data_IF_225327667720
#
_entry.id   IF_225327667720
#
_cell.length_a   1.000
_cell.length_b   1.000
_cell.length_c   1.000
_cell.angle_alpha   90.00
_cell.angle_beta   90.00
_cell.angle_gamma   90.00
#
_symmetry.space_group_name_H-M   'P 1'
#
loop_
_entity.id
_entity.type
_entity.pdbx_description
1 polymer ?
#
# COMPACT_ATOMS: atom_id res chain seq x y z
N UNK A 1 -22.49 33.86 -32.60
CA UNK A 1 -23.97 34.57 -32.28
C UNK A 1 -23.89 35.52 -31.16
N UNK A 2 -22.18 36.18 -31.01
CA UNK A 2 -22.24 37.28 -30.43
C UNK A 2 -22.37 38.41 -30.65
N UNK A 3 -22.52 39.02 -31.30
CA UNK A 3 -22.81 40.21 -32.81
C UNK A 3 -24.43 40.19 -33.05
N UNK A 4 -24.74 39.20 -32.97
CA UNK A 4 -26.58 39.10 -32.87
C UNK A 4 -26.97 39.23 -31.55
N UNK A 5 -26.55 38.92 -30.65
CA UNK A 5 -27.47 38.85 -29.22
C UNK A 5 -26.75 40.60 -28.79
N UNK A 6 -25.93 41.02 -28.94
CA UNK A 6 -25.30 42.55 -28.85
C UNK A 6 -26.40 43.74 -29.52
N UNK A 7 -27.17 42.96 -30.98
CA UNK A 7 -27.41 43.97 -31.79
C UNK A 7 -29.00 44.08 -31.19
N UNK A 8 -29.74 42.57 -30.58
CA UNK A 8 -31.03 42.02 -30.54
C UNK A 8 -31.13 42.77 -28.90
N UNK A 9 -29.94 43.04 -28.01
CA UNK A 9 -30.32 43.72 -26.71
C UNK A 9 -30.94 45.54 -26.93
N UNK A 10 -29.71 45.96 -28.06
CA UNK A 10 -29.84 47.10 -28.27
C UNK A 10 -31.43 47.48 -29.12
N UNK A 11 -32.16 46.83 -29.66
CA UNK A 11 -32.81 47.24 -30.24
C UNK A 11 -34.22 46.57 -29.34
N UNK A 12 -34.34 46.38 -27.99
CA UNK A 12 -35.49 46.08 -27.04
C UNK A 12 -36.32 47.19 -26.42
N UNK A 13 -35.61 48.36 -26.70
CA UNK A 13 -35.90 49.33 -26.10
C UNK A 13 -37.25 50.19 -26.85
N UNK A 14 -37.64 50.00 -28.19
CA UNK A 14 -38.80 49.98 -28.70
C UNK A 14 -38.58 51.27 -29.73
N UNK A 15 -37.16 52.13 -29.66
CA UNK A 15 -37.34 53.19 -30.38
C UNK A 15 -35.64 52.72 -31.22
N UNK A 16 -35.50 53.31 -32.83
CA UNK A 16 -34.11 53.32 -32.99
C UNK A 16 -33.06 53.81 -32.30
N UNK A 17 -31.96 52.36 -32.38
CA UNK A 17 -30.85 52.64 -31.64
C UNK A 17 -30.28 53.65 -32.03
N UNK A 18 -29.72 55.01 -31.01
CA UNK A 18 -29.12 56.12 -31.53
C UNK A 18 -27.38 55.16 -31.88
N UNK A 19 -26.36 56.09 -32.87
CA UNK A 19 -25.25 55.61 -33.62
C UNK A 19 -24.10 55.11 -32.74
N UNK A 20 -24.52 56.28 -31.69
CA UNK A 20 -23.48 55.85 -30.38
C UNK A 20 -23.83 54.29 -29.60
N UNK A 21 -24.81 53.63 -29.34
CA UNK A 21 -25.77 52.91 -28.39
C UNK A 21 -24.85 51.58 -29.77
N UNK A 22 -24.99 51.58 -30.73
CA UNK A 22 -24.74 50.71 -31.64
C UNK A 22 -23.13 50.37 -31.85
N UNK A 23 -22.56 51.67 -31.55
CA UNK A 23 -20.81 51.37 -31.55
C UNK A 23 -20.27 50.87 -30.24
N UNK A 24 -21.42 51.46 -29.30
CA UNK A 24 -21.00 50.64 -28.18
C UNK A 24 -21.25 49.10 -27.98
N UNK A 25 -22.38 48.82 -28.35
CA UNK A 25 -22.68 47.58 -28.30
C UNK A 25 -21.35 46.51 -29.46
N UNK A 26 -20.89 46.70 -30.82
CA UNK A 26 -20.57 46.36 -31.75
C UNK A 26 -18.91 46.25 -30.71
N UNK A 27 -18.42 47.48 -30.25
CA UNK A 27 -16.96 47.19 -28.88
C UNK A 27 -17.29 46.18 -28.50
N UNK A 28 -18.44 46.08 -27.61
CA UNK A 28 -18.74 44.75 -26.29
C UNK A 28 -18.44 43.48 -27.34
N UNK A 29 -19.67 43.32 -28.15
CA UNK A 29 -19.42 42.08 -28.98
C UNK A 29 -17.92 41.74 -29.11
N UNK A 30 -16.95 42.98 -29.50
CA UNK A 30 -15.87 42.64 -29.89
C UNK A 30 -14.84 42.04 -29.09
N UNK A 31 -14.90 42.78 -28.14
CA UNK A 31 -14.45 42.04 -26.35
C UNK A 31 -14.61 41.29 -26.04
N UNK A 32 -16.01 40.68 -26.50
CA UNK A 32 -16.38 39.68 -25.77
C UNK A 32 -16.36 38.00 -26.73
N UNK A 33 -16.09 38.40 -28.36
CA UNK A 33 -15.65 37.59 -29.13
C UNK A 33 -14.03 37.05 -29.26
N UNK A 34 -13.28 38.19 -28.70
CA UNK A 34 -11.88 38.38 -28.61
C UNK A 34 -11.63 37.28 -27.34
N UNK A 35 -12.26 37.64 -26.21
CA UNK A 35 -12.70 37.26 -24.58
C UNK A 35 -12.89 35.14 -24.96
N UNK A 36 -13.90 35.38 -25.75
CA UNK A 36 -14.36 33.52 -25.98
C UNK A 36 -13.10 32.48 -26.91
N UNK A 37 -12.21 33.76 -27.47
CA UNK A 37 -11.61 32.73 -28.73
C UNK A 37 -10.69 32.62 -27.73
N UNK A 38 -9.90 33.74 -26.68
CA UNK A 38 -8.89 33.37 -26.10
C UNK A 38 -8.93 32.27 -24.75
N UNK A 39 -10.02 32.28 -24.32
CA UNK A 39 -10.54 31.36 -23.32
C UNK A 39 -10.48 30.08 -24.22
N UNK A 40 -11.08 29.67 -25.10
CA UNK A 40 -11.13 28.87 -25.99
C UNK A 40 -9.83 28.09 -26.12
N UNK A 41 -9.01 28.78 -26.87
CA UNK A 41 -7.57 28.81 -27.00
C UNK A 41 -6.47 27.98 -25.52
N UNK A 42 -6.66 28.61 -24.37
CA UNK A 42 -6.45 28.42 -23.68
C UNK A 42 -6.48 27.22 -22.87
N UNK A 43 -7.99 26.62 -22.79
CA UNK A 43 -9.00 25.54 -22.09
C UNK A 43 -8.93 24.37 -23.15
N UNK A 44 -8.29 24.82 -24.37
CA UNK A 44 -7.94 23.51 -25.20
C UNK A 44 -6.72 23.14 -25.51
N UNK A 45 -5.70 24.22 -25.31
CA UNK A 45 -4.20 23.37 -24.58
C UNK A 45 -4.36 23.32 -23.38
N UNK A 46 -5.05 23.54 -22.28
CA UNK A 46 -4.62 22.71 -21.18
C UNK A 46 -5.72 21.36 -20.44
N UNK A 47 -5.88 20.91 -21.62
CA UNK A 47 -6.10 19.51 -22.00
C UNK A 47 -5.10 18.87 -21.75
N UNK A 48 -3.78 19.21 -22.44
CA UNK A 48 -3.15 18.28 -23.10
C UNK A 48 -1.94 18.87 -21.98
N UNK A 49 -1.54 19.58 -20.63
CA UNK A 49 -1.66 19.57 -19.03
C UNK A 49 -0.12 18.22 -19.22
N UNK A 50 1.05 18.71 -18.44
CA UNK A 50 1.70 17.58 -17.88
C UNK A 50 0.87 17.28 -16.24
N UNK A 51 0.98 16.02 -16.51
CA UNK A 51 0.17 15.68 -14.75
C UNK A 51 1.76 15.02 -14.41
N UNK A 52 0.88 14.74 -12.55
CA UNK A 52 2.12 14.27 -11.65
C UNK A 52 3.24 15.43 -11.39
N UNK A 53 2.99 16.45 -11.88
CA UNK A 53 4.76 16.97 -11.91
C UNK A 53 4.03 18.66 -11.99
N UNK A 54 3.90 19.11 -10.55
CA UNK A 54 3.55 20.48 -10.31
C UNK A 54 4.17 21.60 -10.72
N UNK A 55 5.46 21.88 -10.98
CA UNK A 55 6.49 23.09 -11.84
C UNK A 55 6.13 23.02 -13.28
N UNK A 56 6.53 21.84 -13.84
CA UNK A 56 5.92 21.58 -15.03
C UNK A 56 4.91 21.78 -15.31
N UNK A 57 3.66 21.87 -14.68
CA UNK A 57 2.16 22.26 -15.18
C UNK A 57 2.07 23.80 -14.63
N UNK A 58 2.97 24.50 -13.91
CA UNK A 58 2.74 26.04 -13.54
C UNK A 58 3.50 26.61 -14.62
N UNK A 59 4.39 25.86 -15.12
CA UNK A 59 5.39 26.53 -16.23
C UNK A 59 4.72 26.62 -17.77
N UNK A 60 4.04 25.42 -18.14
CA UNK A 60 2.54 25.14 -19.04
C UNK A 60 1.96 26.01 -18.95
N UNK A 61 1.09 26.11 -17.58
CA UNK A 61 -0.11 27.23 -17.68
C UNK A 61 0.88 28.87 -18.04
N UNK A 62 1.72 29.56 -17.61
CA UNK A 62 2.55 30.45 -17.78
C UNK A 62 2.68 30.72 -19.04
N UNK A 63 3.40 29.97 -20.15
CA UNK A 63 3.42 30.07 -21.21
C UNK A 63 1.90 30.02 -22.34
N UNK A 64 0.73 28.81 -21.62
CA UNK A 64 -0.31 29.06 -22.43
C UNK A 64 -1.36 29.98 -22.24
N UNK A 65 -0.98 30.52 -21.14
CA UNK A 65 -1.85 31.98 -20.40
C UNK A 65 -1.10 32.88 -21.57
N UNK A 66 0.10 33.55 -21.55
CA UNK A 66 0.68 34.03 -22.18
C UNK A 66 0.31 34.55 -24.46
N UNK A 67 -0.05 33.13 -24.52
CA UNK A 67 -0.14 32.56 -25.93
C UNK A 67 -1.59 33.20 -25.77
N UNK A 68 -2.46 33.00 -24.81
CA UNK A 68 -4.03 33.44 -25.19
C UNK A 68 -4.10 34.48 -25.08
N UNK A 69 -3.65 35.61 -23.76
CA UNK A 69 -3.39 37.04 -23.85
C UNK A 69 -3.09 37.42 -25.47
N UNK A 70 -2.09 36.69 -26.04
CA UNK A 70 -1.64 37.53 -27.41
C UNK A 70 -2.57 37.37 -28.26
N UNK A 71 -3.62 36.23 -28.25
CA UNK A 71 -4.96 36.08 -29.13
C UNK A 71 -5.93 37.05 -28.71
N UNK A 72 -5.80 37.50 -27.57
CA UNK A 72 -7.18 38.27 -26.94
C UNK A 72 -6.57 39.81 -27.62
N UNK A 73 -5.60 39.82 -27.44
CA UNK A 73 -4.48 41.49 -28.26
C UNK A 73 -4.53 41.32 -29.46
N UNK A 74 -3.95 40.81 -30.28
CA UNK A 74 -3.82 40.23 -31.87
C UNK A 74 -5.80 40.11 -32.97
N UNK A 75 -6.57 40.14 -31.85
CA UNK A 75 -7.77 39.63 -31.91
C UNK A 75 -8.53 41.21 -32.79
N UNK A 76 -8.88 41.31 -34.55
CA UNK A 76 -9.15 42.86 -34.57
C UNK A 76 -10.72 43.61 -33.30
N UNK A 77 -10.29 44.63 -32.48
CA UNK A 77 -11.30 44.94 -31.58
C UNK A 77 -12.08 46.26 -31.74
N UNK A 78 -13.26 46.78 -31.33
CA UNK A 78 -13.09 47.98 -31.61
C UNK A 78 -14.06 48.96 -30.10
N UNK A 79 -13.09 49.62 -30.56
CA UNK A 79 -13.62 50.77 -29.35
C UNK A 79 -12.22 51.36 -28.62
N UNK A 80 -12.24 51.61 -27.49
CA UNK A 80 -10.91 52.30 -26.30
C UNK A 80 -10.60 50.98 -25.80
N UNK A 81 -8.73 51.58 -25.57
CA UNK A 81 -8.16 50.43 -25.03
C UNK A 81 -8.09 50.53 -23.48
N UNK A 82 -9.39 50.96 -22.64
CA UNK A 82 -9.77 50.92 -21.57
C UNK A 82 -10.88 50.11 -21.37
N UNK A 83 -11.71 49.75 -22.45
CA UNK A 83 -12.73 48.89 -22.68
C UNK A 83 -11.99 47.25 -22.67
N UNK A 84 -10.81 47.44 -23.78
CA UNK A 84 -10.48 46.08 -23.90
C UNK A 84 -9.23 45.87 -22.64
N UNK A 85 -8.36 46.78 -21.69
CA UNK A 85 -8.00 46.32 -20.97
C UNK A 85 -8.94 46.10 -19.17
N UNK A 86 -9.93 46.18 -19.72
CA UNK A 86 -11.45 45.45 -18.50
C UNK A 86 -10.83 43.96 -18.04
N UNK A 87 -11.70 43.96 -19.84
CA UNK A 87 -12.02 42.88 -20.61
C UNK A 87 -10.90 41.50 -20.71
N UNK A 88 -9.36 42.02 -20.70
CA UNK A 88 -8.37 41.35 -20.39
C UNK A 88 -8.20 40.64 -18.88
N UNK A 89 -8.16 41.96 -18.00
CA UNK A 89 -8.08 41.68 -16.80
C UNK A 89 -9.23 40.32 -16.12
N UNK A 90 -10.50 40.74 -16.55
CA UNK A 90 -11.80 39.51 -16.47
C UNK A 90 -11.14 37.98 -16.87
N UNK A 91 -10.89 38.33 -18.13
CA UNK A 91 -10.33 37.08 -19.09
C UNK A 91 -9.21 36.28 -18.11
N UNK A 92 -7.71 37.35 -17.64
CA UNK A 92 -6.99 36.60 -16.94
C UNK A 92 -7.22 35.87 -15.68
N UNK A 93 -7.78 37.15 -14.64
CA UNK A 93 -8.86 36.48 -13.91
C UNK A 93 -9.54 34.69 -13.99
N UNK A 94 -10.61 34.66 -14.90
CA UNK A 94 -11.26 33.43 -15.27
C UNK A 94 -9.91 32.64 -15.20
N UNK A 95 -9.09 32.65 -16.45
CA UNK A 95 -7.75 31.55 -16.45
C UNK A 95 -7.00 30.99 -15.08
N UNK A 96 -6.53 31.93 -14.59
CA UNK A 96 -5.94 31.50 -13.53
C UNK A 96 -6.96 31.25 -12.05
N UNK A 97 -8.20 31.57 -12.37
CA UNK A 97 -8.90 30.27 -11.09
C UNK A 97 -9.37 29.17 -11.83
N UNK A 98 -9.41 29.21 -13.41
CA UNK A 98 -9.53 27.61 -13.77
C UNK A 98 -8.17 27.39 -13.37
N UNK A 99 -7.24 27.45 -13.78
CA UNK A 99 -5.63 26.92 -13.37
C UNK A 99 -5.64 26.12 -12.14
N UNK A 100 -6.08 27.07 -10.97
CA UNK A 100 -6.10 26.96 -9.34
C UNK A 100 -6.98 25.57 -9.49
N UNK A 101 -7.90 25.40 -10.09
CA UNK A 101 -9.18 24.11 -9.53
C UNK A 101 -8.29 23.21 -10.50
N UNK A 102 -7.35 23.16 -11.33
CA UNK A 102 -6.67 22.22 -11.75
C UNK A 102 -5.50 21.82 -11.20
N UNK A 103 -5.00 23.14 -10.58
CA UNK A 103 -3.95 22.61 -9.94
C UNK A 103 -3.80 21.77 -8.38
N UNK A 104 -5.29 22.24 -7.97
CA UNK A 104 -5.65 21.63 -6.42
C UNK A 104 -6.31 20.32 -6.74
N UNK A 105 -6.23 20.14 -7.82
CA UNK A 105 -6.75 18.63 -8.55
C UNK A 105 -5.35 17.63 -8.76
N UNK A 106 -4.75 18.37 -9.46
CA UNK A 106 -3.35 17.10 -9.58
C UNK A 106 -2.39 17.09 -8.06
N UNK A 107 -2.33 18.28 -7.42
CA UNK A 107 -1.39 18.25 -6.23
C UNK A 107 -2.36 16.67 -5.10
N UNK A 108 -4.28 17.02 -5.32
CA UNK A 108 -4.65 16.11 -4.06
C UNK A 108 -4.29 14.42 -5.20
N UNK A 109 -4.32 14.49 -6.71
CA UNK A 109 -4.09 13.21 -7.00
C UNK A 109 -2.64 12.54 -6.17
N UNK A 110 -1.46 13.56 -6.94
CA UNK A 110 -0.12 13.22 -6.10
C UNK A 110 -0.23 12.57 -5.21
N UNK A 111 -0.78 13.38 -3.82
CA UNK A 111 -0.88 12.94 -2.64
C UNK A 111 -1.34 11.69 -2.24
N UNK A 112 -2.67 11.73 -2.56
CA UNK A 112 -3.43 10.64 -3.38
C UNK A 112 -2.40 8.69 -3.26
N UNK A 113 -1.60 9.24 -4.13
CA UNK A 113 -0.78 8.31 -5.09
C UNK A 113 0.59 7.91 -3.79
N UNK A 114 0.92 9.03 -3.21
CA UNK A 114 2.20 8.94 -2.20
C UNK A 114 1.26 8.20 -0.97
N UNK A 115 0.10 8.37 -0.53
CA UNK A 115 -0.24 7.76 0.75
C UNK A 115 -1.10 6.61 0.39
N UNK A 116 -1.39 6.21 -0.96
CA UNK A 116 -1.29 4.45 -1.31
C UNK A 116 -0.23 3.88 -1.26
N UNK A 117 0.82 5.02 -1.82
CA UNK A 117 2.53 4.20 -1.86
C UNK A 117 2.66 3.76 -0.15
N UNK A 118 2.80 4.88 0.46
CA UNK A 118 3.29 4.79 1.85
C UNK A 118 2.59 3.23 2.33
N UNK A 119 0.98 3.27 2.38
CA UNK A 119 0.76 1.92 3.10
C UNK A 119 0.81 0.93 2.15
N UNK A 120 1.32 1.03 1.41
CA UNK A 120 1.60 -0.38 0.45
C UNK A 120 3.12 -0.47 0.88
N UNK A 121 3.84 -0.05 1.60
CA UNK A 121 4.95 -0.06 1.89
C UNK A 121 5.16 -0.27 3.40
N UNK A 122 4.35 0.05 4.26
CA UNK A 122 3.72 -0.07 5.89
C UNK A 122 3.36 -1.75 5.53
N UNK A 123 2.33 -2.38 4.44
CA UNK A 123 1.99 -3.38 4.52
C UNK A 123 3.15 -4.37 4.19
N UNK A 124 4.32 -3.79 3.26
CA UNK A 124 5.42 -4.93 3.37
C UNK A 124 6.25 -4.82 4.60
N UNK A 125 6.61 -3.64 5.16
CA UNK A 125 7.22 -4.12 6.39
C UNK A 125 7.10 -4.69 7.58
N UNK A 126 5.28 -4.64 7.74
CA UNK A 126 4.53 -5.39 9.01
C UNK A 126 4.74 -6.92 8.29
N UNK A 127 4.53 -7.54 7.04
CA UNK A 127 4.56 -8.87 6.53
C UNK A 127 6.23 -9.33 7.03
N UNK A 128 7.04 -8.37 6.80
CA UNK A 128 8.87 -9.07 6.76
C UNK A 128 8.84 -8.87 8.28
N UNK A 129 8.37 -7.94 9.27
CA UNK A 129 8.15 -7.94 10.61
C UNK A 129 7.66 -9.41 11.30
N UNK A 130 6.59 -9.69 10.78
CA UNK A 130 5.89 -11.01 11.43
C UNK A 130 7.21 -12.21 10.44
N UNK A 131 7.24 -12.32 9.71
CA UNK A 131 8.39 -12.96 8.96
C UNK A 131 9.32 -13.32 10.02
N UNK A 132 10.00 -12.66 10.12
CA UNK A 132 11.19 -12.50 11.13
C UNK A 132 10.63 -12.61 12.74
N UNK A 133 9.65 -12.48 13.13
CA UNK A 133 8.91 -12.99 14.38
C UNK A 133 8.69 -14.42 14.11
N UNK A 134 8.15 -14.91 13.08
CA UNK A 134 8.21 -16.64 13.05
C UNK A 134 9.57 -17.22 12.94
N UNK A 135 10.48 -16.20 12.25
CA UNK A 135 11.88 -16.94 12.27
C UNK A 135 12.33 -17.41 13.70
N UNK A 136 12.50 -16.07 14.24
CA UNK A 136 13.05 -16.77 15.78
C UNK A 136 12.20 -17.12 16.68
N UNK A 137 10.94 -17.54 16.79
CA UNK A 137 10.30 -18.16 17.65
C UNK A 137 10.76 -19.90 16.58
N UNK A 138 10.78 -20.00 15.53
CA UNK A 138 11.92 -21.49 15.03
C UNK A 138 12.98 -21.72 15.26
N UNK A 139 14.20 -20.69 15.70
CA UNK A 139 15.38 -20.69 16.11
C UNK A 139 15.29 -21.22 17.42
N UNK A 140 14.45 -20.31 18.43
CA UNK A 140 14.37 -20.39 19.85
C UNK A 140 13.56 -21.91 20.25
N UNK A 141 12.93 -22.52 19.17
CA UNK A 141 12.62 -23.96 19.68
C UNK A 141 12.87 -24.79 19.20
N UNK A 142 14.19 -24.84 17.64
CA UNK A 142 15.43 -26.04 17.64
C UNK A 142 16.41 -25.37 18.66
N UNK A 143 16.25 -24.81 19.17
CA UNK A 143 17.41 -24.24 19.84
C UNK A 143 16.81 -25.38 21.71
N UNK A 144 15.80 -24.83 21.76
CA UNK A 144 15.11 -26.12 22.99
C UNK A 144 15.31 -27.10 22.72
N UNK A 145 14.57 -27.59 21.89
CA UNK A 145 14.98 -29.22 20.78
C UNK A 145 16.02 -30.16 20.96
N UNK A 146 16.92 -28.90 20.87
CA UNK A 146 18.52 -29.44 20.88
C UNK A 146 19.26 -29.87 22.20
N UNK A 147 18.39 -28.59 23.58
CA UNK A 147 19.03 -29.06 24.61
C UNK A 147 18.65 -30.13 25.35
N UNK A 148 17.31 -30.34 24.79
CA UNK A 148 16.64 -31.46 25.23
C UNK A 148 17.58 -32.73 25.00
N UNK A 149 17.38 -32.85 23.37
CA UNK A 149 18.07 -34.07 22.83
C UNK A 149 19.66 -34.27 23.63
N UNK A 150 20.32 -33.00 24.08
CA UNK A 150 21.53 -32.90 24.41
C UNK A 150 21.20 -33.48 25.76
N UNK A 151 20.38 -33.17 26.79
CA UNK A 151 20.26 -33.63 27.86
C UNK A 151 20.07 -34.95 28.07
N UNK A 152 19.03 -35.68 26.57
CA UNK A 152 18.75 -36.83 26.61
C UNK A 152 20.15 -37.72 26.13
N UNK A 153 21.09 -37.15 25.45
CA UNK A 153 22.46 -37.88 25.40
C UNK A 153 23.20 -38.53 26.14
N UNK A 154 23.18 -37.11 27.35
CA UNK A 154 23.96 -37.05 28.48
C UNK A 154 23.89 -38.20 28.93
N UNK A 155 22.54 -38.41 29.87
CA UNK A 155 21.72 -39.38 30.33
C UNK A 155 22.09 -41.18 29.72
N UNK A 156 21.91 -40.97 28.59
CA UNK A 156 22.07 -42.07 27.69
C UNK A 156 23.52 -42.60 27.82
N UNK A 157 24.79 -41.70 27.41
CA UNK A 157 25.99 -42.02 27.98
C UNK A 157 26.20 -42.31 29.56
N UNK A 158 25.45 -41.32 30.04
CA UNK A 158 26.02 -42.00 31.93
C UNK A 158 25.23 -43.49 31.91
N UNK A 159 24.33 -44.57 31.13
CA UNK A 159 23.32 -44.88 31.78
C UNK A 159 23.96 -46.12 31.02
N UNK A 160 24.71 -45.98 29.58
CA UNK A 160 25.46 -46.75 28.88
C UNK A 160 26.93 -47.20 29.99
N UNK A 161 27.67 -46.05 30.33
CA UNK A 161 28.90 -45.70 31.15
C UNK A 161 28.43 -47.07 32.40
N UNK A 162 27.16 -47.05 32.84
CA UNK A 162 27.09 -47.77 34.82
C UNK A 162 26.77 -49.36 33.77
N UNK A 163 26.13 -49.46 32.70
CA UNK A 163 26.02 -50.66 32.28
C UNK A 163 27.85 -51.74 31.55
N UNK A 164 28.22 -50.70 31.11
CA UNK A 164 29.26 -51.45 31.00
C UNK A 164 30.05 -51.67 31.48
N UNK A 165 30.10 -50.90 32.92
CA UNK A 165 30.96 -51.02 34.63
C UNK A 165 30.32 -52.84 35.35
N UNK A 166 28.79 -52.12 35.11
CA UNK A 166 28.38 -53.73 35.76
C UNK A 166 28.41 -55.11 34.77
N UNK A 167 28.62 -55.01 33.41
CA UNK A 167 29.12 -56.24 32.77
C UNK A 167 30.33 -56.32 32.79
N UNK A 168 31.46 -55.53 33.12
CA UNK A 168 32.84 -55.72 33.75
C UNK A 168 33.02 -56.15 35.20
N UNK A 169 31.96 -56.28 36.10
CA UNK A 169 31.93 -56.41 37.21
C UNK A 169 31.39 -57.87 36.90
N UNK A 170 30.27 -58.59 36.12
CA UNK A 170 29.95 -59.46 35.70
C UNK A 170 30.60 -60.28 35.40
N UNK A 171 31.71 -59.78 34.27
CA UNK A 171 32.95 -60.73 34.20
C UNK A 171 33.57 -61.01 34.75
N UNK A 172 34.22 -59.98 36.38
CA UNK A 172 35.05 -60.72 36.92
C UNK A 172 34.30 -61.51 37.59
N UNK A 173 33.46 -61.52 38.53
CA UNK A 173 32.11 -62.19 38.93
C UNK A 173 32.47 -63.83 37.96
N UNK A 174 32.16 -63.83 36.77
CA UNK A 174 32.35 -65.17 36.04
C UNK A 174 34.13 -65.90 36.37
N UNK A 175 34.92 -65.17 36.15
CA UNK A 175 36.39 -65.08 36.13
C UNK A 175 36.72 -65.53 37.54
N UNK A 176 36.33 -65.24 38.75
CA UNK A 176 36.42 -66.10 39.90
C UNK A 176 35.90 -67.06 40.29
N UNK A 177 36.83 -68.23 40.60
CA UNK A 177 37.00 -69.59 40.99
C UNK A 177 35.84 -70.07 41.89
N UNK A 178 35.00 -69.64 42.73
CA UNK A 178 34.22 -69.59 43.44
C UNK A 178 33.05 -69.58 43.43
N UNK A 179 32.90 -68.47 42.37
CA UNK A 179 31.93 -68.79 41.49
C UNK A 179 31.23 -69.70 40.36
N UNK A 180 32.19 -70.37 40.04
CA UNK A 180 32.52 -71.49 39.20
C UNK A 180 32.15 -72.93 39.95
N UNK A 181 32.59 -72.77 41.08
CA UNK A 181 32.64 -74.26 42.13
C UNK A 181 30.74 -74.13 42.85
N UNK A 182 29.89 -72.76 42.38
CA UNK A 182 28.75 -73.46 43.12
C UNK A 182 27.66 -73.30 41.97
N UNK A 183 27.88 -72.80 40.16
CA UNK A 183 27.30 -73.48 39.09
C UNK A 183 28.17 -75.01 38.88
N UNK A 184 28.27 -75.77 39.53
CA UNK A 184 28.96 -76.96 38.94
C UNK A 184 27.76 -77.49 40.44
N UNK A 185 27.07 -77.05 41.30
CA UNK A 185 26.24 -77.81 42.48
C UNK A 185 25.02 -77.31 42.23
N UNK A 186 24.42 -77.77 41.41
CA UNK A 186 22.96 -77.51 41.04
C UNK A 186 21.79 -76.93 42.05
N UNK A 187 21.72 -75.90 42.32
CA UNK A 187 20.62 -75.10 42.79
C UNK A 187 19.36 -74.63 41.66
N UNK A 188 18.29 -75.47 41.81
CA UNK A 188 17.28 -75.06 40.91
C UNK A 188 16.40 -74.32 42.12
N UNK A 189 16.26 -72.37 41.95
CA UNK A 189 15.13 -72.11 42.17
C UNK A 189 13.88 -71.54 40.88
N UNK A 190 13.28 -71.96 41.06
CA UNK A 190 11.87 -71.55 40.23
C UNK A 190 11.60 -70.30 39.48
N UNK A 191 11.15 -70.59 38.20
CA UNK A 191 10.72 -69.86 37.50
C UNK A 191 9.03 -68.98 37.99
N UNK A 192 8.37 -68.36 37.52
CA UNK A 192 8.43 -67.33 36.92
C UNK A 192 7.70 -65.97 37.35
N UNK A 193 7.94 -64.65 36.95
CA UNK A 193 7.26 -63.56 37.38
C UNK A 193 7.56 -62.24 36.35
N UNK A 194 7.34 -61.54 35.90
CA UNK A 194 6.64 -60.20 35.26
C UNK A 194 6.79 -60.19 33.89
N UNK A 195 5.82 -60.87 33.30
CA UNK A 195 4.79 -59.91 32.45
C UNK A 195 4.16 -59.38 32.95
N UNK A 196 4.51 -58.12 33.64
CA UNK A 196 3.99 -56.86 34.02
C UNK A 196 4.39 -55.50 33.04
N UNK A 197 5.22 -55.58 32.31
CA UNK A 197 5.40 -54.66 31.76
C UNK A 197 5.38 -54.25 29.98
N UNK A 198 4.46 -55.34 29.77
CA UNK A 198 3.97 -54.68 28.55
C UNK A 198 2.06 -55.74 28.17
N UNK A 199 1.03 -54.67 28.29
CA UNK A 199 -0.04 -55.00 27.14
C UNK A 199 -0.01 -54.57 25.94
N UNK A 200 -0.12 -55.16 25.20
CA UNK A 200 -0.22 -54.63 23.15
C UNK A 200 -1.60 -53.43 23.48
N UNK A 201 -1.11 -52.24 22.40
CA UNK A 201 -1.91 -51.65 22.00
C UNK A 201 -3.49 -52.05 21.66
N UNK A 202 -4.70 -51.39 21.74
CA UNK A 202 -5.82 -51.69 20.98
C UNK A 202 -6.70 -49.92 20.95
N UNK A 203 -7.21 -49.93 20.39
CA UNK A 203 -7.35 -48.28 20.16
C UNK A 203 -9.16 -47.95 20.73
N UNK A 204 -9.07 -46.71 20.67
CA UNK A 204 -10.49 -46.02 20.67
C UNK A 204 -11.35 -45.57 21.77
N UNK A 205 -11.83 -44.59 22.14
CA UNK A 205 -13.30 -44.69 22.66
C UNK A 205 -14.05 -43.74 23.74
N UNK A 206 -13.51 -42.78 24.42
CA UNK A 206 -14.60 -42.11 25.29
C UNK A 206 -13.82 -40.91 25.50
N UNK A 207 -14.65 -39.44 25.44
CA UNK A 207 -15.35 -38.90 25.78
C UNK A 207 -15.29 -37.48 25.51
N UNK A 208 -15.77 -36.45 24.46
CA UNK A 208 -17.27 -35.71 24.66
C UNK A 208 -16.98 -34.64 25.76
N UNK A 209 -16.87 -33.10 25.49
CA UNK A 209 -18.06 -32.62 25.66
C UNK A 209 -17.48 -31.44 25.61
N UNK A 210 -18.48 -30.20 24.10
CA UNK A 210 -18.31 -29.21 24.36
C UNK A 210 -17.55 -28.46 23.52
N UNK A 211 -18.17 -27.28 22.55
CA UNK A 211 -19.04 -26.58 22.28
C UNK A 211 -19.22 -26.19 20.99
N UNK A 212 -21.06 -25.94 20.25
CA UNK A 212 -21.43 -25.02 19.68
C UNK A 212 -20.77 -24.12 18.75
N UNK A 213 -20.79 -24.26 17.84
CA UNK A 213 -20.50 -22.98 16.72
C UNK A 213 -21.18 -22.77 15.92
N UNK A 214 -22.26 -21.66 16.01
CA UNK A 214 -23.21 -21.18 15.26
C UNK A 214 -23.28 -21.02 13.81
N UNK A 215 -23.96 -21.17 12.80
CA UNK A 215 -24.25 -20.10 11.55
C UNK A 215 -25.50 -19.69 12.13
#
# INVERSE_FOLDING_TARGET
MVFFKAYVDVFKEGDLPKPTSMLLATANASNVAATDKARKHYMSGMTNRPRRDLDKLREFHGELLAEALKVFEDFPKIGSDAMSSTSMDVLTKELEEYFDRLFKEEEALIKKEEEEEAKREMERCEERRREEERERERVLEKERAAAREAEFARERTETSSRIARLEERLRKAERNPVAKFFKGIGLILATPLAAVFYPPALPDMAEEIGESFNY
#
